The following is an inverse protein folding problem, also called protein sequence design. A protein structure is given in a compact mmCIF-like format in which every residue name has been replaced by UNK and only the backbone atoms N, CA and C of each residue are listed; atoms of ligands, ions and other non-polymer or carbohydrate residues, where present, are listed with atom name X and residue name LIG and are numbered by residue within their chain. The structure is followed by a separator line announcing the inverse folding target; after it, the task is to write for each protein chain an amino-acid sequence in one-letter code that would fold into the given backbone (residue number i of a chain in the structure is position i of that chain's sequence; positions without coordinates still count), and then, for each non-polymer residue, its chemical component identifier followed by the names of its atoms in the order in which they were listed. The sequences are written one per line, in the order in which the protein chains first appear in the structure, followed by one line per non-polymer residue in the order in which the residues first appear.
data_IF_467456843360
#
_entry.id   IF_467456843360
#
_cell.length_a   1.000
_cell.length_b   1.000
_cell.length_c   1.000
_cell.angle_alpha   90.00
_cell.angle_beta   90.00
_cell.angle_gamma   90.00
#
_symmetry.space_group_name_H-M   'P 1'
#
loop_
_entity.id
_entity.type
_entity.pdbx_description
1 polymer ?
#
# COMPACT_ATOMS: atom_id res chain seq x y z
N UNK A 1 20.30 13.23 -19.71
CA UNK A 1 20.38 14.14 -19.28
C UNK A 1 21.53 15.37 -19.96
N UNK A 2 21.01 16.39 -20.13
CA UNK A 2 21.85 17.50 -20.85
C UNK A 2 22.65 18.55 -20.52
N UNK A 3 23.63 17.63 -19.19
CA UNK A 3 24.18 18.62 -18.22
C UNK A 3 25.04 19.71 -19.39
N UNK A 4 25.05 21.20 -19.25
CA UNK A 4 25.60 21.88 -20.09
C UNK A 4 26.31 23.07 -19.52
N UNK A 5 27.80 23.41 -19.62
CA UNK A 5 28.93 23.53 -19.43
C UNK A 5 28.62 24.88 -19.63
N UNK A 6 29.13 26.00 -18.58
CA UNK A 6 29.04 27.37 -18.86
C UNK A 6 30.55 28.14 -18.64
N UNK A 7 31.46 29.00 -19.17
CA UNK A 7 32.44 29.67 -18.73
C UNK A 7 32.45 30.95 -18.48
N UNK A 8 31.91 31.93 -17.31
CA UNK A 8 32.31 33.13 -17.46
C UNK A 8 33.41 34.05 -16.70
N UNK A 9 33.77 34.92 -17.19
CA UNK A 9 34.93 36.04 -16.55
C UNK A 9 34.54 35.81 -14.73
N UNK A 10 33.42 35.85 -14.41
CA UNK A 10 33.60 35.76 -13.22
C UNK A 10 31.85 34.67 -12.90
N UNK A 11 32.10 34.57 -11.16
CA UNK A 11 30.45 33.66 -11.10
C UNK A 11 29.19 34.30 -11.69
N UNK A 12 29.34 35.26 -11.61
CA UNK A 12 27.72 36.22 -11.50
C UNK A 12 27.68 35.95 -13.18
N UNK A 13 28.70 36.46 -13.90
CA UNK A 13 28.94 35.89 -16.01
C UNK A 13 28.58 34.61 -15.79
N UNK A 14 29.07 33.85 -15.73
CA UNK A 14 28.79 32.41 -15.25
C UNK A 14 27.11 31.79 -15.30
N UNK A 15 26.86 32.88 -13.85
CA UNK A 15 25.24 32.48 -13.76
C UNK A 15 24.50 32.84 -14.27
N UNK A 16 24.81 34.27 -15.14
CA UNK A 16 23.99 35.17 -15.80
C UNK A 16 23.31 34.05 -17.27
N UNK A 17 24.83 33.41 -17.47
CA UNK A 17 24.78 32.35 -18.63
C UNK A 17 23.22 31.80 -18.38
N UNK A 18 24.19 30.81 -17.56
CA UNK A 18 22.63 29.57 -16.92
C UNK A 18 21.17 30.28 -16.89
N UNK A 19 21.30 31.33 -15.94
CA UNK A 19 19.83 32.08 -16.33
C UNK A 19 19.29 32.35 -17.75
N UNK A 20 19.98 32.76 -18.70
CA UNK A 20 19.50 33.26 -19.60
C UNK A 20 19.24 32.18 -20.73
N UNK A 21 19.74 30.64 -20.32
CA UNK A 21 19.78 29.64 -21.53
C UNK A 21 19.05 28.31 -20.66
N UNK A 22 19.10 28.09 -19.51
CA UNK A 22 18.30 27.48 -18.57
C UNK A 22 17.15 27.53 -17.55
N UNK A 23 16.79 29.14 -17.96
CA UNK A 23 15.66 29.52 -17.24
C UNK A 23 16.18 30.01 -15.70
N UNK A 24 15.42 30.70 -14.74
CA UNK A 24 15.35 30.47 -13.19
C UNK A 24 15.46 29.66 -12.44
N UNK A 25 14.71 28.19 -13.22
CA UNK A 25 14.62 26.98 -12.53
C UNK A 25 16.13 26.23 -12.85
N UNK A 26 17.04 26.75 -13.09
CA UNK A 26 18.08 25.82 -13.62
C UNK A 26 18.75 25.33 -12.44
N UNK A 27 19.13 24.05 -12.21
CA UNK A 27 19.99 23.60 -11.11
C UNK A 27 21.35 23.30 -11.49
N UNK A 28 21.97 23.76 -10.47
CA UNK A 28 23.62 23.94 -10.57
C UNK A 28 24.19 22.61 -9.87
N UNK A 29 24.75 21.52 -10.71
CA UNK A 29 25.41 20.76 -9.68
C UNK A 29 26.76 21.42 -9.71
N UNK A 30 27.63 22.25 -9.86
CA UNK A 30 28.94 22.07 -9.57
C UNK A 30 29.13 23.94 -10.49
N UNK A 31 30.13 24.95 -9.41
CA UNK A 31 30.71 25.43 -9.64
C UNK A 31 31.99 25.51 -8.93
N UNK A 32 33.30 25.72 -9.89
CA UNK A 32 34.69 25.62 -9.83
C UNK A 32 35.35 27.19 -10.20
N UNK A 33 36.17 27.77 -9.60
CA UNK A 33 36.96 28.43 -10.06
C UNK A 33 38.00 27.79 -10.78
N UNK A 34 38.34 28.19 -12.37
CA UNK A 34 39.66 28.05 -12.76
C UNK A 34 39.71 28.42 -13.57
N UNK A 35 41.32 28.41 -13.46
CA UNK A 35 42.25 29.25 -14.67
C UNK A 35 41.90 30.30 -15.80
N UNK A 36 41.12 31.65 -15.65
CA UNK A 36 40.71 32.79 -16.29
C UNK A 36 39.02 33.00 -16.18
N UNK A 37 38.71 31.65 -15.04
CA UNK A 37 37.25 32.45 -14.71
C UNK A 37 36.82 31.79 -13.88
N UNK A 38 35.24 31.79 -13.84
CA UNK A 38 34.38 30.62 -13.40
C UNK A 38 33.59 29.47 -14.05
N UNK A 39 33.53 28.15 -13.95
CA UNK A 39 32.91 27.11 -14.74
C UNK A 39 31.94 26.50 -14.15
N UNK A 40 30.57 26.88 -14.46
CA UNK A 40 29.06 26.29 -13.78
C UNK A 40 28.65 24.86 -14.86
N UNK A 41 28.51 24.00 -14.19
CA UNK A 41 27.92 23.00 -14.87
C UNK A 41 26.35 22.62 -14.01
N UNK A 42 25.22 23.17 -14.83
CA UNK A 42 23.88 23.17 -14.51
C UNK A 42 23.22 22.40 -15.67
N UNK A 43 21.61 22.36 -15.25
CA UNK A 43 20.52 21.68 -16.31
C UNK A 43 18.98 21.95 -15.97
N UNK A 44 18.46 21.89 -16.68
CA UNK A 44 16.76 22.25 -16.54
C UNK A 44 16.56 21.27 -15.48
N UNK A 45 15.63 21.81 -14.43
CA UNK A 45 14.67 20.73 -13.11
C UNK A 45 13.88 19.63 -14.08
N UNK A 46 12.73 20.40 -15.46
CA UNK A 46 12.21 19.31 -15.71
C UNK A 46 12.73 18.56 -16.92
N UNK A 47 14.16 18.44 -17.17
CA UNK A 47 14.56 17.13 -17.72
C UNK A 47 15.39 16.27 -16.45
N UNK A 48 15.31 16.79 -15.36
CA UNK A 48 15.81 15.93 -13.66
C UNK A 48 14.02 15.08 -14.15
N UNK A 49 13.00 15.71 -13.67
CA UNK A 49 11.75 15.00 -13.65
C UNK A 49 11.20 14.20 -14.72
N UNK A 50 11.42 14.42 -15.78
CA UNK A 50 11.37 13.75 -17.08
C UNK A 50 11.85 12.37 -16.80
N UNK A 51 12.97 12.29 -16.15
CA UNK A 51 14.16 11.08 -16.38
C UNK A 51 13.76 10.53 -14.83
N UNK A 52 13.18 11.16 -14.18
CA UNK A 52 12.71 10.61 -12.61
C UNK A 52 11.41 9.50 -13.20
N UNK A 53 10.45 10.41 -13.84
CA UNK A 53 9.29 9.86 -14.29
C UNK A 53 8.79 8.91 -15.40
N UNK A 54 10.59 8.68 -16.13
CA UNK A 54 10.63 7.63 -17.40
C UNK A 54 9.76 8.09 -18.79
N UNK A 55 9.44 9.19 -18.93
CA UNK A 55 8.57 9.33 -20.12
C UNK A 55 9.53 10.28 -21.48
N UNK A 56 9.88 9.22 -21.81
CA UNK A 56 10.09 9.69 -23.71
C UNK A 56 9.30 8.61 -24.34
N UNK A 57 8.01 8.56 -24.29
CA UNK A 57 7.56 8.10 -25.65
C UNK A 57 6.27 8.66 -25.10
N UNK A 58 5.34 9.51 -26.22
CA UNK A 58 5.10 9.51 -27.22
C UNK A 58 4.82 11.24 -27.99
N UNK A 59 5.89 11.11 -29.01
CA UNK A 59 5.35 12.38 -29.80
C UNK A 59 4.15 12.12 -30.55
N UNK A 60 3.06 13.50 -30.36
CA UNK A 60 2.12 13.63 -31.62
C UNK A 60 0.72 12.76 -31.38
N UNK A 61 -0.26 13.00 -30.53
CA UNK A 61 -1.31 12.99 -31.02
C UNK A 61 -1.96 14.56 -30.81
N UNK A 62 -2.32 15.58 -31.91
CA UNK A 62 -2.61 16.62 -31.35
C UNK A 62 -4.58 16.34 -30.81
N UNK A 63 -4.37 17.17 -29.59
CA UNK A 63 -5.34 17.77 -28.85
C UNK A 63 -5.71 19.42 -28.97
N UNK A 64 -5.90 19.84 -30.11
CA UNK A 64 -6.60 21.35 -29.76
C UNK A 64 -7.76 21.16 -30.96
N UNK A 65 -8.95 21.20 -30.45
CA UNK A 65 -10.21 21.65 -30.45
C UNK A 65 -11.45 20.84 -29.81
N UNK A 66 -11.31 21.21 -28.71
CA UNK A 66 -12.90 20.98 -28.70
C UNK A 66 -13.58 21.90 -26.84
N UNK A 67 -13.77 23.25 -27.22
CA UNK A 67 -14.23 24.17 -26.19
C UNK A 67 -15.48 24.02 -26.22
N UNK A 68 -15.69 23.72 -24.42
CA UNK A 68 -17.04 23.98 -23.95
C UNK A 68 -18.50 23.00 -24.21
N UNK A 69 -18.51 22.76 -22.70
CA UNK A 69 -20.06 22.38 -22.66
C UNK A 69 -20.81 21.03 -22.30
N UNK A 70 -21.53 20.85 -20.75
CA UNK A 70 -22.11 19.71 -20.59
C UNK A 70 -21.99 18.73 -20.04
N UNK A 71 -21.72 18.79 -18.70
CA UNK A 71 -21.87 17.56 -17.24
C UNK A 71 -22.21 16.24 -17.21
N UNK A 72 -21.80 15.51 -16.14
CA UNK A 72 -21.20 13.93 -15.95
C UNK A 72 -22.60 13.51 -16.14
N UNK A 73 -23.75 13.62 -16.96
CA UNK A 73 -24.76 12.57 -17.64
C UNK A 73 -24.84 11.54 -18.73
N UNK A 74 -23.27 11.89 -19.44
CA UNK A 74 -22.98 10.86 -20.21
C UNK A 74 -22.61 9.88 -20.48
N UNK A 75 -21.94 9.81 -19.13
CA UNK A 75 -21.64 8.39 -18.26
C UNK A 75 -22.80 7.41 -17.49
N UNK A 76 -23.65 8.35 -17.17
CA UNK A 76 -24.62 7.59 -16.59
C UNK A 76 -25.31 6.95 -17.25
N UNK A 77 -25.68 7.63 -18.65
CA UNK A 77 -27.08 7.20 -19.33
C UNK A 77 -26.28 5.71 -20.40
N UNK A 78 -24.60 5.94 -20.69
CA UNK A 78 -23.81 4.84 -20.81
C UNK A 78 -24.03 3.43 -20.10
N UNK A 79 -24.04 3.69 -19.05
CA UNK A 79 -24.26 2.61 -17.97
C UNK A 79 -25.41 2.07 -17.73
N UNK A 80 -26.71 3.11 -17.79
CA UNK A 80 -27.99 2.47 -17.83
C UNK A 80 -28.46 1.82 -18.84
N UNK A 81 -27.83 2.21 -20.39
CA UNK A 81 -28.19 1.28 -21.44
C UNK A 81 -27.11 -0.02 -21.31
N UNK A 82 -25.99 0.18 -21.02
CA UNK A 82 -25.62 -1.50 -20.47
C UNK A 82 -26.10 -2.09 -20.08
N UNK A 83 -26.89 -2.05 -18.64
CA UNK A 83 -27.49 -2.07 -17.72
C UNK A 83 -28.87 -2.91 -17.99
N UNK A 84 -29.54 -2.03 -19.06
CA UNK A 84 -30.61 -2.41 -19.83
C UNK A 84 -30.63 -3.06 -20.81
N UNK A 85 -29.41 -3.56 -21.83
CA UNK A 85 -29.32 -4.49 -22.89
C UNK A 85 -28.57 -6.13 -22.28
N UNK A 86 -27.76 -5.69 -20.59
CA UNK A 86 -27.94 -7.07 -19.98
C UNK A 86 -28.59 -7.78 -19.35
N UNK A 87 -30.12 -6.96 -18.96
CA UNK A 87 -31.07 -7.89 -18.34
C UNK A 87 -32.39 -8.01 -19.56
N UNK A 88 -31.86 -7.41 -20.56
CA UNK A 88 -32.72 -8.85 -21.96
C UNK A 88 -31.68 -9.49 -22.51
N UNK A 89 -30.39 -9.93 -22.23
CA UNK A 89 -29.74 -11.15 -22.25
C UNK A 89 -29.87 -12.41 -21.82
N UNK A 90 -30.47 -12.03 -20.24
CA UNK A 90 -30.26 -13.25 -19.25
C UNK A 90 -31.45 -14.07 -19.47
N UNK A 91 -32.76 -13.44 -19.98
CA UNK A 91 -34.00 -14.20 -20.10
C UNK A 91 -34.30 -14.94 -21.56
N UNK A 92 -33.69 -15.01 -22.22
CA UNK A 92 -33.75 -16.06 -23.64
C UNK A 92 -32.50 -17.19 -23.69
N UNK A 93 -32.03 -17.22 -22.66
CA UNK A 93 -30.76 -19.16 -23.30
C UNK A 93 -30.85 -19.68 -22.20
N UNK A 94 -32.02 -20.55 -21.67
CA UNK A 94 -31.82 -21.47 -20.80
C UNK A 94 -33.08 -22.46 -20.50
N UNK A 95 -33.85 -22.47 -21.50
CA UNK A 95 -35.08 -23.50 -21.41
C UNK A 95 -35.14 -24.10 -23.16
N UNK A 96 -34.02 -25.06 -23.11
CA UNK A 96 -34.17 -26.09 -24.33
C UNK A 96 -32.54 -26.71 -24.55
N UNK A 97 -32.43 -27.70 -23.83
CA UNK A 97 -31.26 -28.52 -24.51
C UNK A 97 -30.66 -29.74 -23.30
N UNK A 98 -32.23 -30.41 -22.53
CA UNK A 98 -31.51 -31.36 -21.83
C UNK A 98 -33.05 -32.58 -21.54
N UNK A 99 -33.42 -32.70 -22.98
CA UNK A 99 -34.52 -33.71 -23.07
C UNK A 99 -34.05 -34.25 -24.71
N UNK A 100 -32.92 -34.89 -24.86
CA UNK A 100 -33.05 -35.86 -25.95
C UNK A 100 -31.66 -36.42 -25.95
N UNK A 101 -31.98 -37.81 -25.09
CA UNK A 101 -30.92 -38.56 -25.62
C UNK A 101 -30.82 -39.84 -24.52
N UNK A 102 -31.99 -40.29 -24.63
CA UNK A 102 -31.44 -42.03 -24.15
C UNK A 102 -33.37 -42.68 -24.06
N UNK A 103 -33.47 -43.43 -25.35
CA UNK A 103 -33.92 -44.41 -25.87
C UNK A 103 -33.27 -45.48 -25.88
N UNK A 104 -33.13 -46.43 -24.99
CA UNK A 104 -33.07 -47.92 -25.03
C UNK A 104 -33.86 -48.71 -24.25
N UNK A 105 -34.97 -49.33 -25.01
CA UNK A 105 -35.38 -50.47 -24.69
C UNK A 105 -35.72 -51.22 -23.39
N UNK A 106 -37.45 -51.52 -23.28
CA UNK A 106 -37.97 -52.60 -21.96
C UNK A 106 -38.13 -52.02 -20.56
N UNK A 107 -39.50 -52.20 -20.13
CA UNK A 107 -40.46 -52.97 -20.54
C UNK A 107 -41.73 -51.83 -20.33
N UNK A 108 -43.07 -52.60 -20.61
CA UNK A 108 -44.89 -52.37 -20.40
C UNK A 108 -44.88 -52.31 -18.98
N UNK A 109 -45.68 -51.29 -18.62
CA UNK A 109 -46.99 -51.34 -17.98
C UNK A 109 -47.62 -49.83 -18.29
N UNK A 110 -48.94 -50.82 -18.16
CA UNK A 110 -49.70 -49.29 -18.30
C UNK A 110 -50.38 -48.88 -16.70
N UNK A 111 -50.54 -47.06 -16.65
CA UNK A 111 -51.02 -46.93 -15.49
C UNK A 111 -51.25 -44.80 -15.93
N UNK A 112 -52.88 -44.70 -16.36
CA UNK A 112 -53.37 -43.52 -15.43
C UNK A 112 -53.15 -42.67 -15.66
N UNK A 113 -54.19 -41.41 -15.86
CA UNK A 113 -53.60 -39.82 -16.33
C UNK A 113 -54.00 -39.08 -15.01
N UNK A 114 -52.98 -39.00 -14.07
CA UNK A 114 -53.71 -38.00 -12.82
C UNK A 114 -52.63 -37.33 -12.24
N UNK A 115 -51.80 -37.09 -13.10
CA UNK A 115 -50.04 -36.25 -12.72
C UNK A 115 -49.62 -34.91 -13.41
N UNK A 116 -50.56 -34.62 -13.69
CA UNK A 116 -50.34 -33.18 -14.01
C UNK A 116 -50.83 -31.95 -12.82
N UNK A 117 -50.96 -32.33 -11.76
CA UNK A 117 -51.55 -31.07 -10.70
C UNK A 117 -49.97 -30.78 -9.82
N UNK A 118 -49.35 -31.74 -9.67
CA UNK A 118 -48.43 -32.38 -8.87
C UNK A 118 -47.27 -31.20 -8.74
N UNK A 119 -47.22 -31.27 -10.13
CA UNK A 119 -45.69 -30.19 -11.00
C UNK A 119 -45.84 -29.14 -10.45
N UNK A 120 -47.18 -28.34 -11.16
CA UNK A 120 -47.45 -26.99 -10.78
C UNK A 120 -47.95 -26.34 -9.06
N UNK A 121 -47.93 -27.49 -8.17
CA UNK A 121 -47.74 -26.71 -7.01
C UNK A 121 -46.54 -26.93 -6.33
N UNK A 122 -45.61 -27.92 -6.99
CA UNK A 122 -43.98 -28.16 -6.39
C UNK A 122 -43.80 -26.60 -6.84
N UNK A 123 -43.33 -26.40 -8.21
CA UNK A 123 -43.35 -24.87 -8.51
C UNK A 123 -43.63 -23.84 -7.62
N UNK A 124 -45.32 -23.77 -7.60
CA UNK A 124 -45.50 -22.62 -6.48
C UNK A 124 -44.61 -22.82 -5.32
N UNK A 125 -44.96 -23.99 -4.71
CA UNK A 125 -43.98 -23.85 -3.38
C UNK A 125 -43.21 -23.45 -2.86
N UNK A 126 -42.15 -23.96 -4.36
CA UNK A 126 -41.06 -23.46 -4.32
C UNK A 126 -40.52 -21.89 -4.49
N UNK A 127 -41.65 -21.11 -5.09
CA UNK A 127 -41.61 -19.96 -5.58
C UNK A 127 -42.15 -19.12 -3.91
N UNK A 128 -43.16 -19.34 -3.59
CA UNK A 128 -43.43 -19.33 -2.05
C UNK A 128 -42.19 -19.30 -0.61
N UNK A 129 -41.59 -20.53 -1.16
CA UNK A 129 -40.18 -20.34 -0.34
C UNK A 129 -39.12 -19.70 -0.77
N UNK A 130 -39.08 -19.15 -1.86
CA UNK A 130 -37.79 -17.76 -2.28
C UNK A 130 -38.37 -16.73 -1.84
N UNK A 131 -39.92 -16.06 -1.71
CA UNK A 131 -40.61 -14.83 -1.31
C UNK A 131 -40.47 -15.13 0.10
N UNK A 132 -40.70 -16.30 0.99
CA UNK A 132 -40.10 -16.48 2.26
C UNK A 132 -39.11 -15.92 2.81
N UNK A 133 -38.08 -16.42 2.14
CA UNK A 133 -36.33 -16.02 2.16
C UNK A 133 -36.47 -15.15 2.34
N UNK A 134 -36.87 -14.15 0.72
CA UNK A 134 -36.61 -12.57 0.89
C UNK A 134 -37.06 -11.86 1.61
N UNK A 135 -38.31 -12.01 1.99
CA UNK A 135 -38.89 -11.17 3.39
C UNK A 135 -38.40 -11.59 4.68
N UNK A 136 -37.60 -12.63 4.76
CA UNK A 136 -37.06 -13.23 6.30
C UNK A 136 -35.64 -12.07 6.12
N UNK A 137 -34.80 -12.04 4.75
CA UNK A 137 -33.65 -10.95 4.78
C UNK A 137 -33.89 -10.08 4.98
N UNK A 138 -35.38 -9.34 4.21
CA UNK A 138 -35.42 -7.40 4.73
C UNK A 138 -35.88 -7.79 5.96
N UNK A 139 -36.63 -8.07 6.60
CA UNK A 139 -36.99 -8.42 8.21
C UNK A 139 -35.39 -8.20 8.95
N UNK A 140 -35.25 -9.35 8.64
CA UNK A 140 -34.00 -9.44 9.53
C UNK A 140 -32.52 -7.94 9.02
N UNK A 141 -32.63 -7.31 8.13
CA UNK A 141 -32.04 -5.92 7.76
C UNK A 141 -32.82 -4.67 8.54
N UNK A 142 -34.00 -4.77 8.28
CA UNK A 142 -34.74 -3.90 8.70
C UNK A 142 -34.40 -4.28 10.79
N UNK A 143 -34.40 -5.23 11.14
CA UNK A 143 -33.82 -5.72 12.97
C UNK A 143 -32.97 -5.18 13.15
N UNK A 144 -32.03 -5.57 12.56
CA UNK A 144 -30.28 -4.82 12.52
C UNK A 144 -30.36 -3.48 12.30
N UNK A 145 -31.10 -2.66 11.42
CA UNK A 145 -30.99 -1.54 11.32
C UNK A 145 -31.68 -0.95 12.80
N UNK A 146 -32.90 -1.31 13.47
CA UNK A 146 -33.87 -0.95 14.23
C UNK A 146 -32.74 -1.10 15.53
N UNK A 147 -31.69 -2.14 16.06
CA UNK A 147 -30.65 -2.78 16.62
C UNK A 147 -29.61 -1.10 17.19
N UNK A 148 -29.46 -1.14 15.51
CA UNK A 148 -27.91 -0.26 15.60
C UNK A 148 -28.78 1.48 15.87
N UNK A 149 -29.74 2.43 15.57
CA UNK A 149 -30.42 2.97 15.67
C UNK A 149 -30.58 3.17 17.27
N UNK A 150 -31.07 1.94 18.01
CA UNK A 150 -31.01 2.37 19.52
C UNK A 150 -29.69 2.12 19.90
N UNK A 151 -28.80 1.89 19.65
CA UNK A 151 -27.19 1.87 20.17
C UNK A 151 -26.97 3.22 19.87
N UNK A 152 -27.31 3.70 18.49
CA UNK A 152 -26.57 5.53 18.52
C UNK A 152 -26.92 6.21 19.45
N UNK A 153 -28.27 6.12 19.41
CA UNK A 153 -28.90 6.96 20.50
C UNK A 153 -28.36 6.73 21.60
N UNK A 154 -28.21 5.78 22.31
CA UNK A 154 -27.73 5.06 23.77
C UNK A 154 -26.32 5.70 23.90
N UNK A 155 -25.26 5.47 22.63
CA UNK A 155 -23.91 4.92 23.04
C UNK A 155 -23.44 6.28 21.98
N UNK A 156 -23.46 7.41 22.00
CA UNK A 156 -23.42 8.31 21.00
C UNK A 156 -21.60 8.34 20.51
N UNK A 157 -21.00 8.36 21.94
CA UNK A 157 -19.44 8.49 21.85
C UNK A 157 -18.85 6.81 21.17
N UNK A 158 -19.40 5.60 21.26
CA UNK A 158 -19.07 4.74 20.76
C UNK A 158 -19.51 4.89 18.90
N UNK A 159 -20.47 5.55 18.55
CA UNK A 159 -20.47 5.28 17.73
C UNK A 159 -19.42 6.61 16.57
N UNK A 160 -19.48 7.54 17.08
CA UNK A 160 -18.18 8.62 17.13
C UNK A 160 -16.92 7.91 16.91
N UNK A 161 -16.55 7.50 17.86
CA UNK A 161 -14.78 6.47 17.43
C UNK A 161 -15.05 5.60 16.26
N UNK A 162 -16.37 4.85 16.00
CA UNK A 162 -16.21 3.87 15.00
C UNK A 162 -16.26 4.59 14.36
N UNK A 163 -16.86 5.61 13.64
CA UNK A 163 -17.08 6.42 12.31
C UNK A 163 -15.25 7.01 12.24
N UNK A 164 -14.89 7.58 13.63
CA UNK A 164 -13.59 8.35 13.18
C UNK A 164 -12.56 7.26 12.86
N UNK A 165 -12.49 6.07 13.00
CA UNK A 165 -11.57 4.91 12.89
C UNK A 165 -11.91 4.65 11.48
N UNK A 166 -12.88 4.18 10.99
CA UNK A 166 -13.26 4.22 9.59
C UNK A 166 -12.75 5.00 8.80
N UNK A 167 -13.04 6.34 9.40
CA UNK A 167 -12.71 7.32 8.65
C UNK A 167 -11.04 7.71 8.65
N UNK A 168 -10.53 7.18 9.33
CA UNK A 168 -8.89 6.92 9.67
C UNK A 168 -8.41 5.39 8.52
N UNK A 169 -9.45 4.87 8.11
CA UNK A 169 -8.41 3.80 7.10
C UNK A 169 -8.42 2.41 8.27
N UNK A 170 -8.83 2.71 9.03
CA UNK A 170 -8.91 1.43 10.04
C UNK A 170 -9.99 0.04 9.52
N UNK A 171 -9.76 -0.86 9.53
CA UNK A 171 -10.63 -1.73 8.94
C UNK A 171 -12.07 -1.87 9.83
N UNK A 172 -12.64 -2.21 9.14
CA UNK A 172 -14.38 -2.61 10.79
C UNK A 172 -13.95 -3.29 11.12
N UNK A 173 -13.16 -4.55 10.92
CA UNK A 173 -13.68 -5.50 12.31
C UNK A 173 -12.23 -5.24 13.54
N UNK A 174 -11.27 -4.35 13.39
CA UNK A 174 -11.01 -3.45 14.20
C UNK A 174 -11.45 -2.47 14.95
N UNK A 175 -12.19 -1.41 13.90
CA UNK A 175 -13.01 -0.54 14.55
C UNK A 175 -14.22 -0.65 15.40
N UNK A 176 -15.01 -2.02 15.31
CA UNK A 176 -15.77 -2.47 15.79
C UNK A 176 -15.47 -3.10 17.02
N UNK A 177 -14.09 -3.64 17.24
CA UNK A 177 -13.62 -4.34 18.44
C UNK A 177 -13.70 -2.93 19.74
N UNK A 178 -12.80 -2.07 18.87
CA UNK A 178 -12.03 -0.79 20.26
C UNK A 178 -13.68 -0.10 20.50
N UNK A 179 -14.44 0.04 19.19
CA UNK A 179 -15.44 0.63 19.84
C UNK A 179 -16.44 -0.31 20.89
N UNK A 180 -17.10 -1.40 20.67
CA UNK A 180 -17.91 -2.08 21.61
C UNK A 180 -16.60 -2.42 23.04
N UNK A 181 -15.68 -2.36 22.89
CA UNK A 181 -14.45 -2.05 24.53
C UNK A 181 -14.04 -1.00 25.16
N UNK A 182 -14.73 0.14 24.43
CA UNK A 182 -14.83 1.28 24.77
C UNK A 182 -15.32 1.45 26.49
N UNK A 183 -14.60 1.86 27.38
CA UNK A 183 -15.11 2.20 28.81
C UNK A 183 -16.71 3.26 28.44
N UNK A 184 -17.73 2.80 29.80
CA UNK A 184 -18.95 3.50 29.92
C UNK A 184 -18.26 4.78 30.14
N UNK A 185 -19.54 6.03 30.07
CA UNK A 185 -19.08 7.25 30.88
C UNK A 185 -18.14 8.25 30.28
N UNK A 186 -16.96 7.30 29.69
CA UNK A 186 -16.28 8.49 29.06
C UNK A 186 -16.70 9.88 28.13
N UNK A 187 -16.17 11.05 28.26
CA UNK A 187 -16.07 11.94 27.09
C UNK A 187 -15.21 11.73 25.57
N UNK A 188 -15.68 12.35 24.62
CA UNK A 188 -15.41 12.27 23.12
C UNK A 188 -13.86 12.59 23.78
N UNK A 189 -12.93 13.36 24.43
CA UNK A 189 -11.48 13.58 24.44
C UNK A 189 -10.85 12.23 25.31
N UNK A 190 -11.73 11.65 26.71
CA UNK A 190 -11.01 10.55 27.36
C UNK A 190 -10.93 9.38 26.23
N UNK A 191 -12.19 9.16 25.28
CA UNK A 191 -12.51 8.24 24.39
C UNK A 191 -11.68 7.75 23.46
N UNK A 192 -11.02 8.78 22.53
CA UNK A 192 -9.98 9.27 21.56
C UNK A 192 -8.46 9.19 22.41
N UNK A 193 -8.35 9.58 23.54
CA UNK A 193 -7.21 9.72 24.40
C UNK A 193 -7.09 7.91 24.57
N UNK A 194 -8.10 7.10 25.14
CA UNK A 194 -8.34 5.44 25.30
C UNK A 194 -7.42 4.76 24.17
N UNK A 195 -8.44 5.29 23.06
CA UNK A 195 -8.61 4.60 21.62
C UNK A 195 -6.90 4.50 21.00
N UNK A 196 -6.49 5.87 21.15
CA UNK A 196 -4.68 5.86 21.01
C UNK A 196 -4.26 5.64 22.10
N UNK A 197 -4.62 5.17 22.89
CA UNK A 197 -3.46 4.28 24.16
C UNK A 197 -3.54 3.29 23.74
N UNK A 198 -4.76 2.48 23.82
CA UNK A 198 -4.73 0.76 23.16
C UNK A 198 -4.24 0.54 21.74
N UNK A 199 -4.75 1.64 20.60
CA UNK A 199 -3.21 1.44 19.55
C UNK A 199 -2.12 1.26 19.41
N UNK A 200 -1.72 1.94 20.67
CA UNK A 200 0.05 2.64 21.06
C UNK A 200 0.69 1.48 21.57
N UNK A 201 -0.49 1.03 22.51
CA UNK A 201 0.32 -0.71 22.85
C UNK A 201 0.26 -2.02 22.26
N UNK A 202 -0.67 -1.54 21.22
CA UNK A 202 -0.61 -2.79 19.87
C UNK A 202 0.62 -2.46 18.94
N UNK A 203 0.89 -1.57 18.39
CA UNK A 203 1.71 -1.18 17.63
C UNK A 203 3.42 -1.50 18.54
N UNK A 204 3.90 -2.67 17.94
CA UNK A 204 5.44 -2.36 17.98
C UNK A 204 6.18 -1.74 17.33
N UNK A 205 6.99 -0.68 17.89
CA UNK A 205 8.01 -0.59 17.09
C UNK A 205 9.67 -0.42 17.39
N UNK A 206 10.96 -0.01 16.94
CA UNK A 206 12.06 0.06 17.31
C UNK A 206 11.76 1.50 18.48
N UNK A 207 12.55 1.66 19.03
CA UNK A 207 12.80 2.42 20.59
C UNK A 207 14.07 3.35 20.69
N UNK A 208 14.95 3.17 19.42
CA UNK A 208 16.26 3.86 18.83
C UNK A 208 16.53 3.21 17.76
N UNK A 209 17.60 4.05 17.35
CA UNK A 209 18.53 3.50 16.35
C UNK A 209 19.50 2.49 16.14
N UNK A 210 19.98 2.22 17.26
CA UNK A 210 21.24 1.49 17.77
C UNK A 210 20.85 0.14 17.80
N UNK A 211 19.55 -0.73 17.17
CA UNK A 211 19.48 -1.62 16.35
C UNK A 211 20.11 -1.92 15.15
N UNK A 212 19.32 -0.69 14.29
CA UNK A 212 19.61 -0.64 12.90
C UNK A 212 21.29 -0.02 12.67
N UNK A 213 22.04 0.60 13.02
CA UNK A 213 23.02 1.54 13.02
C UNK A 213 23.76 1.11 14.03
N UNK A 214 23.47 0.92 15.28
CA UNK A 214 24.97 0.85 15.95
C UNK A 214 25.10 -0.85 16.31
N UNK A 215 24.09 -1.44 16.18
CA UNK A 215 24.74 -2.90 16.24
C UNK A 215 24.92 -3.42 15.31
N UNK A 216 24.89 -2.93 13.76
CA UNK A 216 24.99 -3.48 12.99
C UNK A 216 24.56 -4.70 12.30
N UNK A 217 25.20 -5.66 11.27
CA UNK A 217 24.76 -6.58 10.86
C UNK A 217 23.84 -6.69 9.39
N UNK A 218 23.51 -7.27 8.81
CA UNK A 218 23.09 -7.31 7.17
C UNK A 218 21.58 -7.12 7.30
N UNK A 219 21.30 -6.52 6.77
CA UNK A 219 19.84 -5.96 6.64
C UNK A 219 19.15 -6.26 4.98
N UNK A 220 18.32 -6.99 4.33
CA UNK A 220 17.61 -6.60 3.30
C UNK A 220 15.75 -6.36 3.43
N UNK A 221 15.61 -5.58 2.38
CA UNK A 221 14.81 -4.43 1.87
C UNK A 221 14.23 -5.08 1.12
N UNK A 222 13.10 -5.66 1.14
CA UNK A 222 11.69 -6.78 0.75
C UNK A 222 10.66 -6.09 0.45
N UNK A 223 10.23 -6.61 -0.79
CA UNK A 223 8.74 -6.03 -0.68
C UNK A 223 8.44 -6.07 -2.44
N UNK A 224 7.22 -5.82 -2.81
CA UNK A 224 6.61 -5.50 -3.84
C UNK A 224 7.34 -4.35 -5.10
N UNK A 225 7.30 -4.01 -6.42
CA UNK A 225 7.11 -3.52 -7.49
C UNK A 225 6.90 -1.87 -6.97
N UNK A 226 7.73 -0.45 -6.96
CA UNK A 226 7.53 0.91 -6.89
C UNK A 226 7.35 1.34 -5.30
N UNK A 227 7.29 -0.24 -4.21
CA UNK A 227 7.10 0.70 -3.04
C UNK A 227 8.17 1.04 -2.26
N UNK A 228 9.37 1.76 -2.98
CA UNK A 228 10.42 2.33 -2.53
C UNK A 228 11.82 1.60 -1.95
N UNK A 229 11.91 0.61 -1.94
CA UNK A 229 12.90 -0.35 -1.73
C UNK A 229 14.13 0.66 -1.49
N UNK A 230 14.71 0.33 -2.90
CA UNK A 230 15.99 1.28 -3.24
C UNK A 230 15.94 3.08 -2.58
N UNK A 231 15.33 3.32 -2.67
CA UNK A 231 15.49 4.92 -2.11
C UNK A 231 15.56 4.82 -0.64
N UNK A 232 14.73 3.73 0.24
CA UNK A 232 14.48 3.61 1.20
C UNK A 232 15.86 2.85 1.33
N UNK A 233 17.09 2.01 1.17
CA UNK A 233 18.14 1.55 1.08
C UNK A 233 19.13 2.47 1.38
N UNK A 234 18.74 3.41 0.23
CA UNK A 234 20.16 5.20 0.10
C UNK A 234 19.64 5.92 1.09
N UNK A 235 18.53 6.27 1.65
CA UNK A 235 17.99 6.58 2.68
C UNK A 235 18.52 6.60 4.19
N UNK A 236 18.59 5.14 4.33
CA UNK A 236 19.11 4.24 5.50
C UNK A 236 20.82 4.14 5.28
N UNK A 237 20.88 3.78 4.06
CA UNK A 237 23.11 4.23 3.87
C UNK A 237 23.28 5.44 3.80
N UNK A 238 22.78 6.66 3.77
CA UNK A 238 22.99 7.81 3.75
C UNK A 238 22.98 8.29 5.64
N UNK A 239 22.18 8.10 5.84
CA UNK A 239 21.72 8.10 7.42
C UNK A 239 23.33 7.43 8.20
N UNK A 240 23.25 6.27 7.88
CA UNK A 240 24.50 5.43 8.33
C UNK A 240 26.07 6.00 8.37
N UNK A 241 25.72 6.59 7.00
CA UNK A 241 27.34 7.42 6.94
C UNK A 241 27.72 8.44 7.70
N UNK A 242 26.70 9.63 7.72
CA UNK A 242 26.32 10.68 8.39
C UNK A 242 26.64 10.40 9.98
N UNK A 243 26.56 9.04 10.83
CA UNK A 243 26.88 8.80 11.60
C UNK A 243 28.00 8.23 12.24
N UNK A 244 28.58 7.06 11.18
CA UNK A 244 29.25 6.41 11.37
C UNK A 244 30.62 6.13 10.09
N UNK A 245 30.54 6.82 9.24
CA UNK A 245 31.23 6.74 8.12
C UNK A 245 31.37 5.92 7.01
N UNK A 246 31.92 6.22 5.79
CA UNK A 246 31.57 5.16 4.44
C UNK A 246 32.50 4.03 4.71
N UNK A 247 33.58 3.70 5.72
CA UNK A 247 34.23 2.94 6.07
C UNK A 247 33.65 1.51 6.31
N UNK A 248 32.57 1.59 7.56
CA UNK A 248 32.47 0.44 7.95
C UNK A 248 30.55 -0.28 6.94
N UNK A 249 29.91 0.43 6.05
CA UNK A 249 28.73 0.14 5.69
C UNK A 249 28.96 -0.04 3.59
N UNK A 250 28.19 -1.62 3.94
CA UNK A 250 28.08 -2.40 2.54
C UNK A 250 27.18 -1.77 1.69
N UNK A 251 26.80 -2.04 0.47
CA UNK A 251 25.73 -1.78 -0.39
C UNK A 251 25.87 -2.87 -1.09
N UNK A 252 24.43 -3.98 -1.05
CA UNK A 252 24.51 -5.01 -2.22
C UNK A 252 22.99 -4.70 -3.04
N UNK A 253 22.90 -4.87 -4.34
CA UNK A 253 21.83 -5.00 -4.87
C UNK A 253 21.65 -5.97 -5.82
N UNK A 254 20.22 -6.47 -5.62
CA UNK A 254 19.56 -7.82 -6.40
C UNK A 254 18.78 -7.34 -7.43
N UNK A 255 18.94 -6.16 -8.15
CA UNK A 255 18.36 -5.91 -8.89
C UNK A 255 19.20 -5.88 -10.29
N UNK A 256 20.29 -6.75 -10.41
CA UNK A 256 20.73 -6.29 -11.26
C UNK A 256 20.70 -7.18 -13.13
N UNK A 257 19.01 -7.33 -13.28
CA UNK A 257 18.95 -7.68 -14.32
C UNK A 257 17.82 -6.34 -15.43
N UNK A 258 17.08 -5.81 -14.26
CA UNK A 258 16.65 -5.06 -15.05
C UNK A 258 17.16 -3.72 -15.55
N UNK A 259 17.29 -3.14 -16.86
CA UNK A 259 17.63 -2.10 -17.47
C UNK A 259 17.70 -0.95 -16.49
N UNK A 260 18.24 -0.63 -15.93
CA UNK A 260 18.48 0.56 -15.16
C UNK A 260 17.91 0.28 -13.86
N UNK A 261 17.59 -0.74 -12.92
CA UNK A 261 17.14 -1.37 -12.07
C UNK A 261 18.10 -0.95 -10.62
N UNK A 262 19.08 -1.07 -11.25
CA UNK A 262 20.68 -1.04 -10.10
C UNK A 262 20.95 0.25 -10.21
N UNK A 263 20.99 1.40 -10.87
CA UNK A 263 21.62 2.48 -11.57
C UNK A 263 20.92 3.34 -10.23
N UNK A 264 20.14 3.60 -10.01
CA UNK A 264 19.93 4.65 -9.05
C UNK A 264 20.64 4.40 -7.64
N UNK A 265 21.01 2.72 -7.01
CA UNK A 265 21.12 2.62 -5.82
C UNK A 265 22.84 3.17 -6.22
N UNK A 266 23.71 2.44 -7.33
CA UNK A 266 25.18 2.89 -7.61
C UNK A 266 25.38 4.28 -7.57
N UNK A 267 24.19 5.29 -8.25
CA UNK A 267 24.17 6.76 -7.94
C UNK A 267 24.41 6.88 -6.59
N UNK A 268 23.64 6.32 -5.78
CA UNK A 268 23.94 6.89 -4.73
C UNK A 268 25.55 6.57 -4.00
N UNK A 269 25.36 5.43 -3.91
CA UNK A 269 27.03 4.60 -3.34
C UNK A 269 28.03 5.29 -3.83
N UNK A 270 28.13 5.81 -5.44
CA UNK A 270 29.15 7.10 -5.76
C UNK A 270 29.09 8.31 -4.81
N UNK A 271 27.79 9.07 -4.53
CA UNK A 271 27.62 10.26 -3.74
C UNK A 271 28.26 9.96 -2.40
N UNK A 272 27.95 9.00 -1.51
CA UNK A 272 27.72 8.43 -0.34
C UNK A 272 29.67 8.07 0.19
N UNK A 273 30.12 7.72 -1.42
CA UNK A 273 31.51 7.05 -1.37
C UNK A 273 32.08 5.52 -0.98
N UNK A 274 30.73 4.76 -1.12
CA UNK A 274 30.19 3.42 -0.36
C UNK A 274 30.38 2.35 -1.94
N UNK A 275 30.94 1.60 -1.98
CA UNK A 275 30.80 0.59 -3.41
C UNK A 275 29.81 -0.16 -3.00
N UNK A 276 28.65 -0.57 -4.41
CA UNK A 276 27.54 -1.29 -4.80
C UNK A 276 27.70 -1.86 -5.18
N UNK A 277 27.53 -3.34 -5.05
CA UNK A 277 27.76 -4.92 -5.04
C UNK A 277 26.86 -5.41 -6.19
N UNK A 278 26.83 -5.68 -7.41
CA UNK A 278 25.70 -6.31 -7.69
C UNK A 278 25.58 -7.84 -7.90
N UNK A 279 24.08 -8.56 -7.28
CA UNK A 279 24.70 -9.95 -7.34
C UNK A 279 23.04 -10.27 -7.68
N UNK A 280 23.34 -11.36 -8.37
CA UNK A 280 22.59 -12.42 -9.40
C UNK A 280 21.88 -13.62 -9.29
N UNK A 281 22.35 -14.23 -7.81
CA UNK A 281 22.38 -15.37 -7.49
C UNK A 281 22.65 -15.72 -6.19
N UNK A 282 21.82 -17.23 -5.33
CA UNK A 282 22.84 -17.64 -4.25
C UNK A 282 24.82 -17.79 -3.81
N UNK A 283 25.33 -17.77 -5.13
CA UNK A 283 26.91 -17.85 -5.09
C UNK A 283 26.66 -16.47 -4.94
N UNK A 284 26.77 -15.60 -5.74
CA UNK A 284 27.32 -13.93 -6.25
C UNK A 284 27.03 -12.93 -4.69
N UNK A 285 25.94 -13.73 -4.00
CA UNK A 285 25.46 -13.52 -2.51
C UNK A 285 26.13 -13.89 -1.56
N UNK A 286 26.51 -14.90 -1.72
CA UNK A 286 27.89 -15.66 -0.74
C UNK A 286 29.40 -14.92 -0.90
N UNK A 287 29.52 -14.90 -2.19
CA UNK A 287 30.92 -14.01 -2.56
C UNK A 287 30.78 -12.51 -1.70
N UNK A 288 29.82 -11.73 -2.11
CA UNK A 288 29.48 -10.50 -2.10
C UNK A 288 29.82 -10.02 -0.36
N UNK A 289 29.01 -11.24 0.19
CA UNK A 289 29.00 -10.93 1.76
C UNK A 289 30.06 -11.66 2.40
N UNK A 290 31.13 -12.15 1.81
CA UNK A 290 32.15 -12.79 2.49
C UNK A 290 33.25 -11.81 2.44
N UNK A 291 33.36 -11.16 1.42
CA UNK A 291 34.26 -10.00 0.96
C UNK A 291 33.92 -8.54 2.16
N UNK A 292 32.73 -8.61 2.24
CA UNK A 292 31.95 -7.48 2.99
C UNK A 292 31.61 -7.72 4.57
N UNK A 293 32.81 -8.92 5.08
CA UNK A 293 31.90 -9.75 5.97
C UNK A 293 32.93 -8.51 7.58
N UNK A 294 33.83 -7.90 7.07
CA UNK A 294 34.67 -6.80 8.17
C UNK A 294 33.70 -5.42 8.15
N UNK A 295 33.05 -5.09 7.25
CA UNK A 295 32.19 -4.23 7.27
C UNK A 295 31.10 -4.43 8.21
N UNK A 296 30.58 -2.85 9.25
CA UNK A 296 29.73 -3.44 10.56
C UNK A 296 28.27 -3.62 9.99
N UNK A 297 27.73 -2.87 8.74
CA UNK A 297 26.40 -2.83 8.37
C UNK A 297 26.79 -2.68 6.92
N UNK A 298 25.38 -4.34 6.27
CA UNK A 298 25.42 -4.10 5.18
C UNK A 298 23.83 -4.49 4.85
N UNK A 299 23.56 -3.56 3.74
CA UNK A 299 22.61 -3.25 3.31
C UNK A 299 22.14 -3.51 2.00
N UNK A 300 21.03 -4.49 1.66
CA UNK A 300 20.97 -5.15 0.47
C UNK A 300 19.22 -4.63 0.32
N UNK A 301 19.38 -3.95 -1.05
CA UNK A 301 18.34 -3.45 -2.01
C UNK A 301 18.07 -4.62 -2.74
N UNK A 302 16.75 -5.27 -3.06
CA UNK A 302 16.49 -6.36 -3.43
C UNK A 302 15.30 -6.16 -4.58
N UNK A 303 15.39 -6.86 -6.10
CA UNK A 303 14.74 -6.80 -7.00
C UNK A 303 13.00 -6.26 -6.22
N UNK A 304 11.92 -5.26 -6.70
CA UNK A 304 10.95 -5.20 -6.58
C UNK A 304 9.75 -6.92 -7.41
N UNK A 305 9.48 -7.38 -6.83
CA UNK A 305 8.46 -8.84 -7.30
C UNK A 305 6.91 -8.49 -6.72
N UNK A 306 6.47 -8.47 -7.74
CA UNK A 306 4.32 -8.72 -7.20
C UNK A 306 4.31 -9.71 -6.23
N UNK A 307 3.44 -9.30 -5.28
CA UNK A 307 3.07 -10.11 -4.38
C UNK A 307 2.31 -11.51 -4.96
N UNK A 308 2.12 -11.84 -6.29
CA UNK A 308 1.48 -12.42 -6.57
C UNK A 308 2.02 -13.65 -7.82
N UNK A 309 3.61 -13.05 -8.01
CA UNK A 309 4.53 -13.32 -8.86
C UNK A 309 5.12 -14.76 -7.87
N UNK A 310 5.12 -15.81 -8.69
CA UNK A 310 6.07 -17.04 -8.27
C UNK A 310 7.36 -16.75 -7.26
N UNK A 311 7.96 -15.46 -8.14
CA UNK A 311 9.53 -15.34 -7.73
C UNK A 311 9.75 -14.62 -6.16
N UNK A 312 8.49 -14.12 -5.65
CA UNK A 312 8.27 -13.94 -4.42
C UNK A 312 9.26 -14.82 -3.38
N UNK A 313 8.77 -16.15 -3.83
CA UNK A 313 9.55 -17.46 -3.13
C UNK A 313 11.27 -17.31 -3.41
N UNK A 314 11.68 -16.87 -4.76
CA UNK A 314 12.66 -17.48 -4.68
C UNK A 314 13.69 -16.31 -4.66
N UNK A 315 13.29 -15.49 -4.46
CA UNK A 315 13.72 -13.94 -3.40
C UNK A 315 13.59 -14.22 -2.06
N UNK A 316 13.13 -14.88 -1.44
CA UNK A 316 12.94 -15.09 0.11
C UNK A 316 13.93 -16.12 0.30
N UNK A 317 14.13 -17.24 -0.92
CA UNK A 317 15.00 -17.97 -0.65
C UNK A 317 16.45 -18.02 -0.73
N UNK A 318 16.87 -16.85 -1.97
CA UNK A 318 17.85 -16.54 -1.85
C UNK A 318 18.67 -15.83 -0.50
N UNK A 319 17.67 -15.24 0.45
CA UNK A 319 18.01 -14.46 1.35
C UNK A 319 18.06 -15.55 2.30
N UNK A 320 18.03 -16.62 2.83
CA UNK A 320 17.22 -17.59 3.41
C UNK A 320 18.66 -18.32 3.58
N UNK A 321 19.00 -19.08 2.18
CA UNK A 321 19.66 -19.90 2.19
C UNK A 321 21.30 -19.10 2.54
N UNK A 322 21.41 -18.29 2.92
CA UNK A 322 23.26 -17.56 3.26
C UNK A 322 23.09 -18.78 4.53
N UNK A 323 24.23 -18.42 4.83
CA UNK A 323 25.30 -18.81 6.34
C UNK A 323 25.26 -17.27 7.27
N UNK A 324 25.06 -15.81 6.64
CA UNK A 324 25.24 -15.15 7.49
C UNK A 324 23.84 -14.66 7.56
N UNK A 325 23.54 -14.27 8.87
CA UNK A 325 21.78 -14.07 9.28
C UNK A 325 21.89 -12.52 8.74
N UNK A 326 20.49 -12.49 7.56
CA UNK A 326 19.83 -11.44 7.21
C UNK A 326 18.79 -10.83 7.80
N UNK A 327 18.44 -9.59 7.77
CA UNK A 327 17.65 -9.38 8.62
C UNK A 327 16.45 -8.68 7.54
N UNK A 328 15.39 -9.05 7.07
CA UNK A 328 14.21 -8.97 6.85
C UNK A 328 13.24 -7.97 6.60
N UNK A 329 13.36 -6.76 6.25
CA UNK A 329 12.51 -5.77 6.96
C UNK A 329 11.43 -5.60 5.47
N UNK A 330 10.35 -5.62 5.44
CA UNK A 330 9.09 -5.39 4.45
C UNK A 330 8.97 -3.86 4.07
N UNK A 331 9.03 -3.54 3.02
CA UNK A 331 8.61 -2.42 2.62
C UNK A 331 7.03 -2.37 2.36
N UNK A 332 6.59 -1.19 3.15
CA UNK A 332 4.88 -1.45 3.10
C UNK A 332 4.38 0.17 2.65
N UNK A 333 3.53 0.47 1.31
CA UNK A 333 3.33 1.42 1.01
C UNK A 333 1.75 1.96 1.57
N UNK A 334 2.14 3.34 2.21
CA UNK A 334 1.26 3.39 2.74
C UNK A 334 -0.13 3.92 2.16
N UNK A 335 -0.34 3.90 1.04
CA UNK A 335 -1.16 4.70 0.27
C UNK A 335 -2.33 3.03 -0.49
N UNK A 336 -1.38 2.08 0.09
CA UNK A 336 -2.53 0.54 -0.24
C UNK A 336 -3.50 0.14 0.53
N UNK A 337 -4.29 -0.24 0.19
CA UNK A 337 -5.78 -1.05 0.88
C UNK A 337 -5.14 -1.45 1.76
N UNK A 338 -5.84 -1.99 2.65
CA UNK A 338 -5.86 -3.02 3.69
C UNK A 338 -5.68 -4.83 2.96
N UNK A 339 -6.37 -4.91 2.12
CA UNK A 339 -6.41 -6.73 1.28
C UNK A 339 -5.29 -6.49 0.50
N UNK A 340 -4.87 -4.97 -0.41
CA UNK A 340 -3.06 -5.14 -0.70
C UNK A 340 -2.18 -5.85 0.22
N UNK A 341 -1.88 -4.34 1.34
CA UNK A 341 -0.69 -5.10 2.33
C UNK A 341 -0.84 -6.13 3.39
N UNK A 342 -2.17 -7.18 3.08
CA UNK A 342 -2.37 -8.39 3.54
C UNK A 342 -1.77 -8.90 2.78
N UNK A 343 -2.23 -8.90 1.54
CA UNK A 343 -1.22 -10.23 0.35
C UNK A 343 -0.06 -9.86 0.38
N UNK A 344 0.00 -8.65 0.45
CA UNK A 344 1.75 -8.50 0.43
C UNK A 344 2.55 -9.09 1.87
N UNK A 345 2.10 -9.12 2.78
CA UNK A 345 2.36 -9.87 3.95
C UNK A 345 2.25 -11.47 4.06
N UNK A 346 1.44 -11.87 3.20
CA UNK A 346 1.17 -13.16 3.62
C UNK A 346 2.28 -13.65 2.35
N UNK A 347 2.47 -12.97 1.24
CA UNK A 347 3.66 -13.56 0.21
C UNK A 347 5.13 -13.79 0.72
N UNK A 348 5.53 -12.67 1.50
CA UNK A 348 6.15 -12.20 1.87
C UNK A 348 7.22 -12.48 3.47
N UNK A 349 5.94 -12.90 4.32
CA UNK A 349 6.26 -13.67 5.56
C UNK A 349 6.79 -14.58 5.67
N UNK A 350 6.57 -15.61 4.73
CA UNK A 350 7.25 -17.29 4.63
C UNK A 350 8.13 -17.67 6.19
N UNK A 351 9.22 -18.28 6.13
CA UNK A 351 9.81 -17.93 7.54
C UNK A 351 10.75 -16.65 7.62
N UNK A 352 10.40 -15.85 8.47
CA UNK A 352 11.65 -14.84 9.14
C UNK A 352 11.66 -13.65 8.46
N UNK A 353 10.56 -13.13 8.81
CA UNK A 353 10.25 -11.40 8.52
C UNK A 353 10.77 -10.44 9.74
N UNK A 354 11.87 -9.88 9.87
CA UNK A 354 12.30 -9.24 11.34
C UNK A 354 11.47 -8.24 11.96
N UNK A 355 10.89 -7.04 10.61
CA UNK A 355 10.01 -6.37 10.51
C UNK A 355 9.72 -5.46 9.42
N UNK A 356 9.29 -4.39 9.44
CA UNK A 356 8.65 -3.52 8.24
C UNK A 356 8.89 -1.81 8.70
N UNK A 357 8.84 -1.35 7.18
CA UNK A 357 9.34 0.38 7.22
C UNK A 357 7.85 0.33 6.11
N UNK A 358 7.01 1.40 7.08
CA UNK A 358 6.04 2.21 6.06
C UNK A 358 7.00 3.25 5.01
N UNK A 359 6.37 3.23 3.60
CA UNK A 359 7.04 3.87 3.00
C UNK A 359 5.71 5.06 2.00
N UNK A 360 5.78 6.06 1.44
CA UNK A 360 5.33 7.17 1.05
C UNK A 360 3.87 7.28 1.47
N UNK A 361 4.39 7.49 2.95
CA UNK A 361 3.42 8.28 4.22
C UNK A 361 2.64 9.99 3.38
N UNK A 362 3.77 10.55 2.77
CA UNK A 362 3.27 11.86 1.96
C UNK A 362 2.48 11.64 1.04
N UNK A 363 2.30 10.51 0.22
CA UNK A 363 1.48 10.24 -0.95
C UNK A 363 0.01 9.74 -0.13
N UNK A 364 -0.20 9.25 0.81
CA UNK A 364 -1.08 8.87 1.88
C UNK A 364 -2.69 9.61 2.32
N UNK A 365 -3.67 9.73 1.74
CA UNK A 365 -4.69 10.45 2.22
C UNK A 365 -5.21 10.16 3.70
N UNK A 366 -4.71 8.45 3.70
CA UNK A 366 -5.31 8.05 5.20
C UNK A 366 -3.97 6.81 5.75
N UNK A 367 -3.65 6.45 6.65
CA UNK A 367 -2.93 5.51 6.94
C UNK A 367 -3.08 4.49 7.66
N UNK A 368 -4.31 4.55 8.33
CA UNK A 368 -4.87 3.60 9.59
C UNK A 368 -4.97 2.34 8.97
N UNK A 369 -5.17 1.50 7.00
CA UNK A 369 -4.88 0.44 6.89
C UNK A 369 -3.44 0.11 7.07
N UNK A 370 -2.35 0.95 7.03
CA UNK A 370 -1.09 0.26 7.16
C UNK A 370 -0.83 -0.13 8.67
N UNK A 371 -1.66 0.89 9.54
CA UNK A 371 -1.25 1.06 10.85
C UNK A 371 -2.17 -0.60 11.41
N UNK A 372 -3.25 -0.73 10.98
CA UNK A 372 -4.58 -1.57 11.33
C UNK A 372 -3.34 -3.21 11.29
N UNK A 373 -2.92 -3.41 9.76
CA UNK A 373 -2.22 -4.35 9.24
C UNK A 373 -1.33 -5.11 9.99
N UNK A 374 -0.24 -3.83 9.93
CA UNK A 374 0.92 -4.04 10.85
C UNK A 374 0.76 -4.56 12.37
N UNK A 375 -0.16 -4.21 12.97
CA UNK A 375 -0.46 -3.71 14.51
C UNK A 375 -1.51 -6.01 14.25
N UNK A 376 -2.34 -6.40 13.39
CA UNK A 376 -2.64 -7.33 13.29
C UNK A 376 -1.31 -8.55 13.67
N UNK A 377 -1.01 -8.27 12.24
CA UNK A 377 0.50 -8.61 11.85
C UNK A 377 1.38 -8.95 12.93
N UNK A 378 1.44 -8.06 14.28
CA UNK A 378 2.33 -7.86 15.32
C UNK A 378 3.79 -7.65 14.26
N UNK A 379 4.14 -6.86 13.50
CA UNK A 379 5.17 -6.53 13.06
C UNK A 379 5.85 -5.66 13.40
N UNK A 380 7.19 -6.06 13.78
CA UNK A 380 8.22 -4.75 14.19
C UNK A 380 8.50 -3.33 13.18
N UNK A 381 7.77 -2.12 13.96
CA UNK A 381 7.94 -1.74 12.57
C UNK A 381 9.44 -0.47 13.18
N UNK A 382 9.91 -0.52 12.07
CA UNK A 382 11.28 0.13 12.24
C UNK A 382 10.77 1.67 11.86
N UNK A 383 11.18 2.24 11.01
CA UNK A 383 11.23 3.51 9.84
C UNK A 383 9.78 3.33 9.23
N UNK A 384 9.38 4.85 9.03
CA UNK A 384 8.58 5.53 8.33
C UNK A 384 9.39 6.49 7.50
N UNK A 385 8.64 6.55 5.88
CA UNK A 385 9.47 7.19 4.86
C UNK A 385 8.13 8.68 4.43
N UNK A 386 8.57 9.55 4.37
CA UNK A 386 7.64 11.01 3.90
C UNK A 386 8.19 11.79 2.76
N UNK A 387 8.76 11.27 2.24
CA UNK A 387 9.47 12.00 0.94
C UNK A 387 10.28 11.46 -0.23
N UNK A 388 10.79 12.19 -0.61
CA UNK A 388 11.85 11.93 -1.68
C UNK A 388 13.33 12.53 -1.25
N UNK A 389 13.53 12.95 -0.44
CA UNK A 389 14.85 13.47 0.04
C UNK A 389 15.90 12.63 0.60
N UNK A 390 16.97 12.61 0.18
CA UNK A 390 17.72 11.58 0.98
C UNK A 390 19.11 12.51 1.66
N UNK A 391 19.16 12.07 2.61
CA UNK A 391 18.93 11.53 3.83
C UNK A 391 17.36 11.87 4.62
N UNK A 392 16.86 12.93 4.82
CA UNK A 392 15.61 13.85 5.32
C UNK A 392 14.98 13.06 5.49
N UNK A 393 13.80 12.27 4.56
CA UNK A 393 12.57 11.86 4.46
C UNK A 393 12.50 10.71 4.87
N UNK A 394 13.28 9.94 6.10
CA UNK A 394 13.35 8.93 6.73
C UNK A 394 13.25 9.31 8.04
N UNK A 395 12.33 8.49 8.97
CA UNK A 395 11.86 8.94 10.86
C UNK A 395 11.60 7.72 11.14
N UNK A 396 12.88 7.32 12.56
CA UNK A 396 12.36 6.54 13.11
C UNK A 396 10.83 6.41 13.64
N UNK A 397 10.22 5.03 13.85
CA UNK A 397 8.89 4.86 13.84
C UNK A 397 8.04 5.18 15.18
N UNK A 398 7.51 6.78 15.18
CA UNK A 398 6.75 7.22 16.43
C UNK A 398 5.50 6.47 16.54
N UNK A 399 5.38 5.85 17.85
CA UNK A 399 3.76 5.34 17.15
C UNK A 399 2.96 6.37 18.13
N UNK A 400 3.22 7.16 19.26
CA UNK A 400 2.56 8.21 19.23
C UNK A 400 2.21 9.40 18.21
N UNK A 401 2.79 9.78 17.46
CA UNK A 401 3.04 10.33 16.48
C UNK A 401 2.05 9.90 15.21
N UNK A 402 2.43 8.58 15.32
CA UNK A 402 1.93 7.68 13.59
C UNK A 402 0.14 7.77 14.07
N UNK A 403 -0.34 7.24 15.08
CA UNK A 403 -1.79 7.05 15.74
C UNK A 403 -2.04 8.25 15.86
N UNK A 404 -1.31 9.81 16.61
CA UNK A 404 -2.03 10.44 16.50
C UNK A 404 -2.17 11.20 14.92
N UNK A 405 -1.21 11.55 13.99
CA UNK A 405 -1.16 11.27 12.53
C UNK A 405 -2.47 10.60 11.90
N UNK A 406 -3.15 9.04 12.28
CA UNK A 406 -4.15 8.48 11.49
C UNK A 406 -5.30 8.90 12.24
N UNK A 407 -5.26 10.03 13.77
CA UNK A 407 -6.88 10.07 13.97
C UNK A 407 -6.71 11.43 14.53
N UNK A 408 -5.81 12.33 13.66
CA UNK A 408 -5.76 13.54 13.59
C UNK A 408 -6.33 14.58 11.97
N UNK A 409 -6.99 13.10 10.98
CA UNK A 409 -7.59 13.59 10.20
C UNK A 409 -8.70 14.88 10.46
N UNK A 410 -8.49 16.18 10.44
CA UNK A 410 -9.20 16.97 10.05
C UNK A 410 -9.56 16.98 8.79
N UNK A 411 -10.05 15.87 8.25
CA UNK A 411 -10.93 15.55 6.84
C UNK A 411 -12.15 16.41 7.31
N UNK A 412 -12.24 17.55 5.77
CA UNK A 412 -12.90 18.79 5.74
C UNK A 412 -14.38 17.69 5.75
N UNK A 413 -15.32 18.23 6.75
CA UNK A 413 -16.83 17.82 6.64
C UNK A 413 -17.02 17.49 5.04
N UNK A 414 -17.60 16.61 4.23
CA UNK A 414 -18.30 16.21 2.95
C UNK A 414 -17.19 15.77 1.68
N UNK A 415 -16.21 14.75 1.79
CA UNK A 415 -15.92 14.07 1.41
C UNK A 415 -16.32 12.39 0.88
N UNK A 416 -16.55 12.42 0.13
CA UNK A 416 -17.50 11.10 0.07
C UNK A 416 -17.18 9.67 0.13
N UNK A 417 -15.40 9.41 0.69
CA UNK A 417 -14.73 8.36 1.71
C UNK A 417 -15.50 8.83 2.78
N UNK A 418 -16.16 9.76 3.52
CA UNK A 418 -16.11 9.59 4.94
C UNK A 418 -17.82 8.96 5.55
N UNK A 419 -17.59 8.03 6.26
CA UNK A 419 -18.97 7.44 6.95
C UNK A 419 -19.83 8.69 7.39
N UNK A 420 -20.93 8.49 6.89
CA UNK A 420 -22.03 9.65 7.73
C UNK A 420 -22.44 8.25 8.89
N UNK A 421 -22.68 9.14 9.75
CA UNK A 421 -23.15 8.43 11.22
C UNK A 421 -24.21 7.28 10.90
N UNK A 422 -25.23 7.99 9.93
CA UNK A 422 -26.74 7.71 9.45
C UNK A 422 -26.28 6.31 8.88
N UNK A 423 -25.20 6.14 8.20
CA UNK A 423 -24.25 5.02 7.38
C UNK A 423 -23.80 3.79 8.01
N UNK A 424 -23.50 4.33 9.15
CA UNK A 424 -22.63 3.27 10.49
C UNK A 424 -23.79 2.32 10.37
N UNK A 425 -25.03 2.30 10.81
CA UNK A 425 -25.61 0.83 11.02
C UNK A 425 -25.49 -0.07 10.02
N UNK A 426 -25.65 0.13 8.61
CA UNK A 426 -25.47 -0.79 7.18
C UNK A 426 -24.31 -1.44 6.93
N UNK A 427 -23.20 -0.44 7.18
CA UNK A 427 -21.43 -0.91 7.11
C UNK A 427 -21.38 -2.06 8.46
N UNK A 428 -21.42 -1.53 9.40
CA UNK A 428 -21.25 -2.13 10.90
C UNK A 428 -22.45 -3.47 10.96
N UNK A 429 -23.22 -3.31 10.69
CA UNK A 429 -24.38 -4.43 11.51
C UNK A 429 -24.31 -6.29 10.86
N UNK A 430 -23.16 -6.33 9.48
CA UNK A 430 -23.35 -7.47 8.77
C UNK A 430 -22.02 -7.80 8.96
N UNK A 431 -20.59 -7.64 9.23
CA UNK A 431 -19.76 -8.21 9.31
C UNK A 431 -19.53 -9.10 10.76
N UNK A 432 -19.34 -10.54 10.49
CA UNK A 432 -18.94 -11.51 11.44
C UNK A 432 -17.21 -11.26 11.72
N UNK A 433 -16.93 -11.26 13.42
CA UNK A 433 -15.50 -11.01 13.38
C UNK A 433 -15.25 -11.94 12.91
N UNK A 434 -14.09 -11.60 11.58
CA UNK A 434 -13.32 -12.91 11.45
C UNK A 434 -12.05 -12.07 11.49
N UNK A 435 -11.18 -12.94 11.81
CA UNK A 435 -9.97 -12.65 12.25
C UNK A 435 -9.04 -12.76 13.45
N UNK A 436 -7.43 -12.87 13.13
CA UNK A 436 -7.04 -12.96 14.78
C UNK A 436 -7.14 -11.86 15.52
N UNK A 437 -8.08 -11.01 15.59
CA UNK A 437 -8.32 -9.57 17.00
C UNK A 437 -8.46 -9.96 18.70
N UNK A 438 -8.51 -11.64 18.65
CA UNK A 438 -8.46 -12.27 19.79
C UNK A 438 -7.49 -12.21 20.31
N UNK A 439 -6.33 -11.60 19.79
CA UNK A 439 -4.77 -11.87 20.43
C UNK A 439 -4.34 -10.67 20.57
N UNK A 440 -4.93 -9.75 20.40
CA UNK A 440 -4.46 -7.94 20.50
C UNK A 440 -4.29 -8.08 22.89
N UNK A 441 -3.13 -7.62 22.87
CA UNK A 441 -2.79 -7.34 23.94
C UNK A 441 -4.08 -7.13 24.71
N UNK A 442 -4.33 -8.23 26.23
CA UNK A 442 -5.80 -7.60 26.99
C UNK A 442 -5.81 -6.01 27.48
N UNK A 443 -7.13 -5.80 26.81
CA UNK A 443 -7.30 -4.31 27.18
C UNK A 443 -6.89 -3.79 28.57
#
# INVERSE_FOLDING_TARGET
MNIKRFFGKSSRDALTMVRKELGDDAVILSNRAVSGGNEIMAFREEEMNAMMNGEKAVHAFNYDQAKHDDEPTALLSLLNKKIAEEHQRVDAKKIDSHLKDSNTQTHTHDADPSDTSNVATSKQMALMLNEMRSMRNVIESQLATIAWSNIQQREPIKSEMLGALLSAGFSPALSRYLAEKLPANLDSKKANAWVKHILGKNLTTIENETEVLDQGGVFALIGPTGVGKTTTTAKLAARYVMKHGTQNLGLITTDAYRVGGHEQLRIYGKILGVMVYAVKDETDLAIALNELKNKHTILIDTVGVSQRDRMVTEQTALLSSSKTTIKKLLCLNATNTGETLTDVIIAYKGKGLDGCIITKLDEAATIGSALDVIIREKLKLYYVTSGQRVPEDINLANKTELISLALNLKTPANRPFQFLAEELPFVAGQARVTGNISQLAEI
#
